data_IF_268837316224
#
_entry.id   IF_268837316224
#
_cell.length_a   1.000
_cell.length_b   1.000
_cell.length_c   1.000
_cell.angle_alpha   90.00
_cell.angle_beta   90.00
_cell.angle_gamma   90.00
#
_symmetry.space_group_name_H-M   'P 1'
#
loop_
_entity.id
_entity.type
_entity.pdbx_description
1 polymer ?
#
# COMPACT_ATOMS: atom_id res chain seq x y z
N UNK A 1 -19.01 -31.01 -2.33
CA UNK A 1 -17.73 -31.47 -1.81
C UNK A 1 -17.84 -29.27 -1.68
N UNK A 2 -17.53 -29.12 -0.13
CA UNK A 2 -17.26 -27.86 0.47
C UNK A 2 -16.18 -27.56 0.56
N UNK A 3 -15.30 -26.46 -0.05
CA UNK A 3 -14.06 -26.21 -0.30
C UNK A 3 -13.62 -25.61 1.23
N UNK A 4 -13.34 -25.92 1.81
CA UNK A 4 -12.29 -25.80 3.14
C UNK A 4 -11.17 -24.15 2.74
N UNK A 5 -12.23 -23.48 2.78
CA UNK A 5 -11.23 -21.75 2.67
C UNK A 5 -10.70 -21.48 3.88
N UNK A 6 -9.03 -21.81 4.44
CA UNK A 6 -8.40 -21.82 5.73
C UNK A 6 -8.29 -19.99 6.23
N UNK A 7 -9.07 -19.38 6.32
CA UNK A 7 -8.93 -17.79 6.87
C UNK A 7 -8.47 -17.37 8.13
N UNK A 8 -7.61 -17.13 8.17
CA UNK A 8 -6.57 -16.80 9.84
C UNK A 8 -5.47 -17.57 9.97
N UNK A 9 -4.74 -16.97 11.10
CA UNK A 9 -3.76 -17.85 11.16
C UNK A 9 -3.88 -18.91 12.59
N UNK A 10 -5.06 -18.67 13.38
CA UNK A 10 -5.41 -19.47 14.43
C UNK A 10 -6.92 -19.69 14.80
N UNK A 11 -7.67 -20.89 15.60
CA UNK A 11 -8.79 -21.01 15.03
C UNK A 11 -9.99 -20.25 15.93
N UNK A 12 -9.45 -19.22 16.48
CA UNK A 12 -10.43 -17.98 16.90
C UNK A 12 -10.50 -16.47 16.18
N UNK A 13 -9.52 -16.99 14.68
CA UNK A 13 -9.71 -15.71 13.77
C UNK A 13 -11.31 -15.37 13.28
N UNK A 14 -11.08 -14.52 13.57
CA UNK A 14 -12.54 -14.04 12.80
C UNK A 14 -12.65 -13.33 11.34
N UNK A 15 -13.36 -14.03 10.59
CA UNK A 15 -13.24 -13.19 9.02
C UNK A 15 -13.81 -11.88 9.51
N UNK A 16 -13.25 -10.93 8.58
CA UNK A 16 -13.63 -9.21 8.53
C UNK A 16 -13.78 -8.97 7.54
N UNK A 17 -14.86 -8.94 6.93
CA UNK A 17 -15.22 -8.18 5.55
C UNK A 17 -14.98 -6.75 5.44
N UNK A 18 -13.86 -6.28 5.11
CA UNK A 18 -13.50 -4.92 4.48
C UNK A 18 -13.61 -4.75 3.33
N UNK A 19 -14.00 -3.60 2.92
CA UNK A 19 -14.21 -2.91 1.54
C UNK A 19 -12.30 -2.89 1.32
N UNK A 20 -11.70 -2.80 -0.01
CA UNK A 20 -10.72 -2.52 -0.39
C UNK A 20 -10.25 -1.32 0.29
N UNK A 21 -10.85 -0.16 -0.18
CA UNK A 21 -10.91 1.38 -0.04
C UNK A 21 -10.27 1.40 1.75
N UNK A 22 -11.43 0.69 2.83
CA UNK A 22 -11.46 0.49 3.77
C UNK A 22 -9.62 0.21 4.43
N UNK A 23 -9.96 -0.65 3.54
CA UNK A 23 -8.26 -1.76 3.88
C UNK A 23 -7.42 -0.77 3.44
N UNK A 24 -7.20 0.18 2.03
CA UNK A 24 -5.81 0.54 1.76
C UNK A 24 -5.90 1.99 3.02
N UNK A 25 -7.12 2.34 3.02
CA UNK A 25 -7.56 3.49 4.24
C UNK A 25 -6.52 3.25 5.23
N UNK A 26 -6.62 2.03 5.82
CA UNK A 26 -6.00 1.90 7.45
C UNK A 26 -4.35 1.38 6.83
N UNK A 27 -4.24 1.07 5.80
CA UNK A 27 -2.53 0.84 5.39
C UNK A 27 -2.20 2.34 5.28
N UNK A 28 -2.59 3.08 4.71
CA UNK A 28 -1.70 4.71 4.73
C UNK A 28 -1.98 5.06 6.70
N UNK A 29 -2.88 4.75 7.06
CA UNK A 29 -2.95 5.56 8.38
C UNK A 29 -2.38 5.34 9.28
N UNK A 30 -1.38 3.39 9.08
CA UNK A 30 -0.45 3.11 9.82
C UNK A 30 0.80 3.09 9.81
N UNK A 31 1.20 4.48 8.65
CA UNK A 31 2.31 5.42 8.10
C UNK A 31 2.62 6.43 8.92
N UNK A 32 1.60 6.78 9.57
CA UNK A 32 1.08 8.35 10.53
C UNK A 32 0.77 8.02 11.89
N UNK A 33 1.60 9.09 12.80
CA UNK A 33 1.08 8.87 13.93
C UNK A 33 -0.35 9.66 14.54
N UNK A 34 -1.47 9.87 13.68
CA UNK A 34 -2.64 10.14 13.21
C UNK A 34 -3.51 9.84 12.41
N UNK A 35 -4.71 9.79 12.22
CA UNK A 35 -5.43 10.29 10.92
C UNK A 35 -5.09 11.06 10.12
N UNK A 36 -5.29 11.75 11.23
CA UNK A 36 -5.01 13.48 10.71
C UNK A 36 -4.07 14.39 9.64
N UNK A 37 -2.96 13.79 10.14
CA UNK A 37 -1.57 13.94 9.76
C UNK A 37 -1.53 12.74 8.32
N UNK A 38 -2.64 12.02 8.30
CA UNK A 38 -2.39 10.89 7.13
C UNK A 38 -3.67 11.94 6.22
N UNK A 39 -4.37 12.83 6.48
CA UNK A 39 -5.76 13.29 5.32
C UNK A 39 -4.60 14.33 5.08
N UNK A 40 -3.65 14.87 6.11
CA UNK A 40 -3.09 16.18 5.48
C UNK A 40 -1.90 15.88 4.58
N UNK A 41 -1.42 14.66 4.47
CA UNK A 41 -0.38 14.17 3.61
C UNK A 41 -1.31 14.13 2.19
N UNK A 42 -2.15 13.19 2.23
CA UNK A 42 -3.27 13.27 0.80
C UNK A 42 -3.60 14.81 0.66
N UNK A 43 -3.87 15.85 1.57
CA UNK A 43 -3.92 16.91 0.58
C UNK A 43 -2.76 17.48 0.49
N UNK A 44 -1.97 17.41 0.64
CA UNK A 44 -0.58 17.94 0.09
C UNK A 44 0.14 17.58 -1.35
N UNK A 45 -0.15 16.13 -1.56
CA UNK A 45 -0.10 15.40 -2.81
C UNK A 45 -1.56 16.52 -3.90
N UNK A 46 -2.53 16.27 -3.26
CA UNK A 46 -3.79 17.26 -3.83
C UNK A 46 -3.29 18.69 -4.50
N UNK A 47 -2.60 18.84 -3.68
CA UNK A 47 -2.15 20.92 -4.11
C UNK A 47 -1.36 20.44 -4.64
N UNK A 48 -0.55 19.58 -4.97
CA UNK A 48 1.07 20.00 -5.74
C UNK A 48 0.59 19.15 -7.13
N UNK A 49 -0.51 18.57 -7.24
CA UNK A 49 -0.70 17.44 -8.39
C UNK A 49 -1.85 18.72 -9.69
N UNK A 50 -2.53 19.41 -8.77
CA UNK A 50 -3.52 20.10 -9.28
C UNK A 50 -4.77 19.43 -10.32
N UNK A 51 -4.50 17.88 -9.54
CA UNK A 51 -5.40 17.06 -10.27
C UNK A 51 -5.92 15.94 -9.00
N UNK A 52 -7.05 15.24 -9.15
CA UNK A 52 -7.60 14.13 -8.60
C UNK A 52 -7.38 13.16 -9.21
N UNK A 53 -6.89 12.92 -10.98
CA UNK A 53 -6.59 11.86 -11.57
C UNK A 53 -5.60 10.76 -11.23
N UNK A 54 -4.32 11.66 -10.90
CA UNK A 54 -2.93 11.07 -10.47
C UNK A 54 -3.29 10.36 -8.73
N UNK A 55 -4.09 11.07 -7.67
CA UNK A 55 -3.95 11.00 -6.40
C UNK A 55 -4.07 9.64 -6.39
N UNK A 56 -5.05 8.74 -6.71
CA UNK A 56 -5.50 7.30 -6.39
C UNK A 56 -4.38 6.37 -6.72
N UNK A 57 -3.88 6.63 -7.98
CA UNK A 57 -2.47 5.60 -7.86
C UNK A 57 -1.50 5.77 -7.30
N UNK A 58 -1.36 7.30 -6.64
CA UNK A 58 0.17 7.30 -5.97
C UNK A 58 -0.38 6.94 -4.37
N UNK A 59 -1.50 6.75 -3.67
CA UNK A 59 -2.21 5.97 -2.63
C UNK A 59 -2.24 5.06 -2.63
N UNK A 60 -2.69 4.84 -4.14
CA UNK A 60 -2.23 2.58 -4.67
C UNK A 60 -0.87 2.19 -3.88
N UNK A 61 0.11 2.76 -5.01
CA UNK A 61 1.42 3.02 -5.23
C UNK A 61 2.30 2.65 -3.49
N UNK A 62 1.90 3.73 -2.72
CA UNK A 62 2.20 3.91 -1.39
C UNK A 62 1.87 2.74 -0.33
N UNK A 63 0.58 1.99 -0.74
CA UNK A 63 -0.01 0.58 -0.26
C UNK A 63 0.91 -0.60 -0.89
N UNK A 64 1.16 -0.32 -2.14
CA UNK A 64 1.44 -1.63 -2.64
C UNK A 64 3.29 -1.47 -2.29
N UNK A 65 3.87 -0.72 -1.25
CA UNK A 65 4.99 -0.65 -1.47
C UNK A 65 5.31 -1.55 -0.20
N UNK A 66 4.30 -1.36 0.65
CA UNK A 66 3.95 -1.69 2.41
C UNK A 66 3.46 -3.04 2.17
N UNK A 67 2.77 -3.44 1.61
CA UNK A 67 2.38 -5.38 1.24
C UNK A 67 3.36 -6.01 0.57
N UNK A 68 4.06 -5.89 -0.60
CA UNK A 68 4.72 -6.23 -1.30
C UNK A 68 6.20 -6.21 -1.13
N UNK A 69 6.99 -7.01 -1.38
CA UNK A 69 8.22 -7.18 -0.74
C UNK A 69 9.27 -6.16 -1.70
N UNK A 70 10.36 -5.00 -1.19
CA UNK A 70 10.47 -4.06 -1.73
C UNK A 70 11.23 -4.70 -3.23
N UNK A 71 11.61 -5.89 -3.85
CA UNK A 71 12.23 -6.70 -4.69
C UNK A 71 11.41 -6.97 -5.79
N UNK A 72 10.30 -7.33 -5.24
CA UNK A 72 8.85 -7.43 -6.62
C UNK A 72 8.97 -5.78 -7.26
N UNK A 73 8.48 -4.69 -6.26
CA UNK A 73 8.26 -3.65 -6.77
C UNK A 73 8.92 -3.08 -7.47
N UNK A 74 10.64 -3.42 -7.43
CA UNK A 74 11.96 -3.11 -8.35
C UNK A 74 11.36 -3.30 -9.47
N UNK A 75 11.03 -4.71 -9.56
CA UNK A 75 10.96 -5.37 -10.80
C UNK A 75 9.52 -5.31 -11.10
N UNK A 76 8.40 -4.33 -11.04
CA UNK A 76 7.67 -4.31 -11.69
C UNK A 76 7.72 -2.61 -12.50
N UNK A 77 8.48 -1.71 -11.60
CA UNK A 77 8.90 -0.41 -11.93
C UNK A 77 10.42 -0.92 -13.04
N UNK A 78 10.25 -1.72 -12.89
CA UNK A 78 11.55 -2.06 -14.38
C UNK A 78 12.93 -1.81 -13.52
N UNK A 79 13.08 -1.54 -12.23
CA UNK A 79 14.55 -0.71 -11.61
C UNK A 79 15.55 -2.05 -11.67
N UNK A 80 15.13 -3.48 -11.82
CA UNK A 80 16.03 -4.51 -11.55
C UNK A 80 17.01 -4.87 -12.55
N UNK A 81 17.63 -3.80 -13.40
CA UNK A 81 18.80 -3.54 -14.16
C UNK A 81 19.74 -2.19 -13.76
N UNK A 82 19.61 -1.63 -12.60
CA UNK A 82 20.38 -1.15 -11.96
C UNK A 82 21.00 -1.37 -10.74
N UNK A 83 21.34 -2.43 -10.70
CA UNK A 83 22.32 -2.96 -9.63
C UNK A 83 24.06 -2.84 -10.06
N UNK A 84 24.98 -2.35 -8.76
CA UNK A 84 26.24 -1.95 -8.74
C UNK A 84 26.79 -1.58 -10.12
N UNK A 85 26.69 -0.46 -9.69
CA UNK A 85 28.08 0.50 -10.06
C UNK A 85 27.68 1.52 -8.68
N UNK A 86 28.72 1.03 -7.55
CA UNK A 86 29.71 1.82 -6.69
C UNK A 86 30.42 1.10 -5.87
N UNK A 87 31.41 0.42 -6.04
CA UNK A 87 32.13 -0.13 -5.21
C UNK A 87 33.81 0.27 -5.58
N UNK A 88 34.02 1.14 -5.31
CA UNK A 88 35.85 1.51 -5.95
C UNK A 88 36.31 1.83 -4.44
#
# INVERSE_FOLDING_TARGET
>A
MASVIIDGRNADARRVSISLDAFLWQLVCADFTSEAEARSWIRAYMATLYTTKGLTAIVRDHCLHRIVKPSLVRRVQGLDGQMDIDDV
#
